data_IF_151284814436
#
_entry.id   IF_151284814436
#
_cell.length_a   1.000
_cell.length_b   1.000
_cell.length_c   1.000
_cell.angle_alpha   90.00
_cell.angle_beta   90.00
_cell.angle_gamma   90.00
#
_symmetry.space_group_name_H-M   'P 1'
#
loop_
_entity.id
_entity.type
_entity.pdbx_description
1 polymer ?
#
# COMPACT_ATOMS: atom_id res chain seq x y z
N UNK A 1 -0.19 -11.78 23.47
CA UNK A 1 0.32 -11.31 22.39
C UNK A 1 0.69 -11.49 21.16
N UNK A 2 0.18 -11.28 19.91
CA UNK A 2 0.47 -12.31 18.84
C UNK A 2 2.08 -11.73 17.95
N UNK A 3 2.71 -12.06 18.80
CA UNK A 3 3.96 -12.49 18.46
C UNK A 3 4.71 -13.15 17.93
N UNK A 4 4.00 -13.86 17.23
CA UNK A 4 3.94 -15.04 15.87
C UNK A 4 3.54 -14.61 14.46
N UNK A 5 2.89 -13.72 14.62
CA UNK A 5 2.43 -13.40 13.11
C UNK A 5 4.16 -12.43 12.99
N UNK A 6 4.21 -12.19 11.28
CA UNK A 6 5.35 -11.14 11.04
C UNK A 6 4.83 -10.42 11.01
N UNK A 7 5.38 -9.05 11.57
CA UNK A 7 4.76 -7.94 11.01
C UNK A 7 6.36 -6.59 11.15
N UNK A 8 6.03 -6.30 10.07
CA UNK A 8 7.10 -5.27 9.99
C UNK A 8 6.91 -3.64 9.51
N UNK A 9 7.10 -2.84 9.76
CA UNK A 9 6.92 -1.25 9.29
C UNK A 9 8.16 -0.71 8.14
N UNK A 10 8.15 -0.17 7.54
CA UNK A 10 9.26 1.04 6.92
C UNK A 10 8.40 2.18 5.97
N UNK A 11 9.56 2.73 6.02
CA UNK A 11 9.20 4.28 5.40
C UNK A 11 9.50 4.35 4.23
N UNK A 12 8.71 4.83 3.36
CA UNK A 12 8.97 5.03 1.76
C UNK A 12 8.77 6.46 1.72
N UNK A 13 9.42 7.66 1.54
CA UNK A 13 9.03 9.09 0.87
C UNK A 13 8.02 9.45 2.02
N UNK A 14 8.43 9.17 3.45
CA UNK A 14 7.82 9.97 4.64
C UNK A 14 5.94 9.10 4.97
N UNK A 15 6.41 8.07 4.15
CA UNK A 15 5.05 7.22 4.55
C UNK A 15 5.42 5.67 5.13
N UNK A 16 4.55 5.70 6.35
CA UNK A 16 4.85 4.77 6.68
C UNK A 16 4.07 3.41 6.13
N UNK A 17 4.47 1.83 6.30
CA UNK A 17 4.38 1.23 5.11
C UNK A 17 4.18 -0.10 6.23
N UNK A 18 3.03 -0.79 6.15
CA UNK A 18 3.17 -1.62 7.34
C UNK A 18 3.11 -3.22 6.27
N UNK A 19 3.75 -4.03 6.62
CA UNK A 19 3.65 -4.92 6.22
C UNK A 19 3.55 -6.75 7.46
N UNK A 20 2.74 -7.41 6.34
CA UNK A 20 2.16 -8.36 7.57
C UNK A 20 2.05 -9.48 6.70
N UNK A 21 3.09 -10.81 7.28
CA UNK A 21 3.20 -12.37 6.26
C UNK A 21 4.33 -12.05 5.70
N UNK A 22 5.40 -11.41 5.57
CA UNK A 22 6.61 -11.16 4.86
C UNK A 22 5.90 -10.56 3.66
N UNK A 23 5.34 -9.48 3.19
CA UNK A 23 4.40 -8.89 1.98
C UNK A 23 2.89 -9.42 1.79
N UNK A 24 2.08 -9.99 2.27
CA UNK A 24 1.11 -10.60 1.94
C UNK A 24 0.35 -9.49 1.71
N UNK A 25 0.26 -8.59 2.94
CA UNK A 25 -0.62 -7.77 3.16
C UNK A 25 0.20 -6.74 3.45
N UNK A 26 0.34 -5.54 2.46
CA UNK A 26 0.27 -4.36 2.92
C UNK A 26 -0.37 -3.62 3.31
N UNK A 27 -0.28 -2.21 4.36
CA UNK A 27 -0.99 -1.44 4.58
C UNK A 27 -0.42 0.15 4.69
N UNK A 28 -0.91 1.04 3.89
CA UNK A 28 -0.61 2.82 4.37
C UNK A 28 -1.73 3.24 4.42
N UNK A 29 -1.57 3.85 5.77
CA UNK A 29 -2.90 4.97 6.26
C UNK A 29 -2.45 6.05 5.92
N UNK A 30 -1.06 6.80 5.72
CA UNK A 30 -1.01 8.38 5.91
C UNK A 30 -1.51 8.56 4.91
N UNK A 31 -1.80 10.24 4.76
CA UNK A 31 -2.29 11.40 4.12
C UNK A 31 -1.86 11.59 3.22
N UNK A 32 -2.06 12.17 2.23
CA UNK A 32 -1.40 12.66 0.85
C UNK A 32 -0.61 11.60 0.90
N UNK A 33 -0.62 10.05 0.01
CA UNK A 33 0.29 9.07 0.10
C UNK A 33 0.53 9.78 -1.83
N UNK A 34 1.93 9.71 -2.25
CA UNK A 34 2.23 10.08 -3.53
C UNK A 34 2.51 8.55 -4.20
N UNK A 35 2.33 9.25 -5.81
CA UNK A 35 2.43 7.98 -6.71
C UNK A 35 3.78 7.15 -6.22
N UNK A 36 4.61 7.64 -6.05
CA UNK A 36 5.86 7.31 -6.15
C UNK A 36 5.52 5.49 -5.20
N UNK A 37 5.49 6.17 -3.97
CA UNK A 37 5.25 5.16 -2.63
C UNK A 37 4.49 4.29 -3.24
N UNK A 38 2.94 4.64 -3.97
CA UNK A 38 2.06 3.71 -4.42
C UNK A 38 2.74 2.63 -5.72
N UNK A 39 3.69 3.00 -6.38
CA UNK A 39 4.26 2.11 -7.21
C UNK A 39 5.55 1.91 -6.46
N UNK A 40 6.07 1.59 -5.14
CA UNK A 40 7.35 0.85 -4.23
C UNK A 40 6.04 -0.41 -3.74
N UNK A 41 4.75 -0.09 -3.38
CA UNK A 41 3.82 -0.94 -2.78
C UNK A 41 3.78 -1.82 -3.78
N UNK A 42 3.36 -1.67 -4.75
CA UNK A 42 3.24 -2.42 -6.40
C UNK A 42 4.39 -3.22 -6.80
N UNK A 43 5.74 -2.98 -6.71
CA UNK A 43 6.60 -3.13 -6.87
C UNK A 43 6.94 -4.81 -5.74
N UNK A 44 6.54 -4.73 -4.88
CA UNK A 44 6.18 -5.63 -3.77
C UNK A 44 5.49 -6.46 -4.17
N UNK A 45 4.47 -6.47 -4.80
CA UNK A 45 3.76 -7.28 -5.46
C UNK A 45 2.31 -8.29 -4.16
N UNK A 46 2.29 -7.58 -3.33
CA UNK A 46 1.54 -7.84 -2.54
C UNK A 46 0.26 -8.63 -2.65
N UNK A 47 -0.40 -9.39 -1.87
CA UNK A 47 -1.33 -9.82 -2.32
C UNK A 47 -2.56 -9.59 -2.06
N UNK A 48 -2.35 -8.65 -1.36
CA UNK A 48 -3.45 -7.40 -0.64
C UNK A 48 -2.79 -6.18 -0.22
N UNK A 49 -3.63 -5.01 -0.84
CA UNK A 49 -2.81 -3.39 -0.27
C UNK A 49 -3.87 -3.00 -0.14
N UNK A 50 -3.96 -2.12 1.31
CA UNK A 50 -4.68 -1.16 2.20
C UNK A 50 -4.23 0.13 2.21
N UNK A 51 -5.63 0.59 1.46
CA UNK A 51 -5.04 2.43 1.80
C UNK A 51 -6.60 2.74 2.46
N UNK A 52 -6.23 4.17 3.05
CA UNK A 52 -7.43 4.72 3.88
C UNK A 52 -7.51 5.97 2.90
N UNK A 53 -8.84 6.28 2.83
CA UNK A 53 -9.55 6.86 1.64
C UNK A 53 -8.87 8.75 1.80
N UNK A 54 -8.48 8.90 3.36
CA UNK A 54 -7.69 10.03 3.58
C UNK A 54 -6.60 10.10 3.01
N UNK A 55 -6.00 8.66 2.31
CA UNK A 55 -4.46 8.80 1.74
C UNK A 55 -4.36 9.07 0.30
N UNK A 56 -5.95 9.46 -0.28
CA UNK A 56 -6.19 10.27 -1.62
C UNK A 56 -7.00 11.48 -1.29
N UNK A 57 -6.66 12.12 -0.15
CA UNK A 57 -7.72 13.30 -0.34
C UNK A 57 -7.79 14.47 -1.26
N UNK A 58 -6.60 14.91 -1.76
CA UNK A 58 -6.19 15.82 -1.92
C UNK A 58 -5.19 15.42 -3.24
N UNK A 59 -4.92 13.94 -4.05
CA UNK A 59 -4.19 13.62 -4.91
C UNK A 59 -5.03 13.43 -5.87
N UNK A 60 -4.66 12.91 -7.08
CA UNK A 60 -4.55 12.26 -8.25
C UNK A 60 -4.51 11.03 -8.22
N UNK A 61 -3.76 10.65 -7.16
CA UNK A 61 -3.21 9.19 -6.92
C UNK A 61 -4.56 8.04 -6.85
N UNK A 62 -5.63 8.48 -6.04
CA UNK A 62 -6.94 7.50 -6.47
C UNK A 62 -7.04 6.95 -7.44
N UNK A 63 -7.31 7.95 -8.50
CA UNK A 63 -7.08 7.61 -9.82
C UNK A 63 -6.60 6.77 -10.42
N UNK A 64 -4.87 6.61 -10.15
CA UNK A 64 -3.93 6.08 -10.54
C UNK A 64 -3.58 4.34 -10.05
N UNK A 65 -4.30 4.78 -8.45
CA UNK A 65 -3.66 3.25 -7.73
C UNK A 65 -4.59 2.41 -8.67
N UNK A 66 -5.58 1.76 -8.87
CA UNK A 66 -6.01 1.09 -9.71
C UNK A 66 -5.25 0.69 -10.85
N UNK A 67 -5.02 1.50 -11.50
CA UNK A 67 -4.09 1.29 -12.74
C UNK A 67 -2.22 1.34 -12.51
N UNK A 68 -1.84 1.70 -11.25
CA UNK A 68 -0.74 1.33 -11.17
C UNK A 68 -0.72 -0.31 -10.49
N UNK A 69 -1.06 -0.80 -9.65
CA UNK A 69 -1.28 -2.25 -9.92
C UNK A 69 -1.77 -2.99 -10.35
N UNK A 70 -2.90 -2.62 -11.63
CA UNK A 70 -3.47 -3.43 -12.74
C UNK A 70 -1.94 -3.75 -13.54
N UNK A 71 -1.25 -2.94 -13.70
CA UNK A 71 -0.01 -2.28 -14.81
C UNK A 71 1.30 -3.20 -14.22
N UNK A 72 1.78 -3.06 -12.43
CA UNK A 72 2.61 -3.48 -11.97
C UNK A 72 2.29 -4.78 -10.76
N UNK A 73 1.33 -5.04 -10.43
CA UNK A 73 0.56 -6.10 -9.32
C UNK A 73 -0.96 -6.87 -10.11
N UNK A 74 -1.06 -7.08 -10.99
CA UNK A 74 -2.10 -7.45 -11.29
C UNK A 74 -3.52 -8.35 -10.84
N UNK A 75 -2.52 -9.34 -9.77
CA UNK A 75 -3.12 -10.20 -8.54
C UNK A 75 -3.18 -9.73 -7.30
N UNK A 76 -2.44 -8.59 -7.64
CA UNK A 76 -2.82 -7.69 -6.12
C UNK A 76 -4.10 -6.96 -5.83
N UNK A 77 -4.92 -7.32 -4.87
CA UNK A 77 -6.55 -7.03 -4.81
C UNK A 77 -6.00 -5.64 -3.76
N UNK A 78 -6.70 -4.62 -4.23
CA UNK A 78 -6.75 -2.70 -3.56
C UNK A 78 -7.77 -2.57 -2.99
N UNK A 79 -7.90 -2.18 -1.46
CA UNK A 79 -8.56 -2.12 -1.08
C UNK A 79 -8.76 -0.36 -0.46
N UNK A 80 -9.36 0.37 -0.58
CA UNK A 80 -9.73 1.75 0.08
C UNK A 80 -10.97 1.42 1.08
N UNK A 81 -9.97 1.89 2.47
CA UNK A 81 -11.43 2.28 3.84
C UNK A 81 -11.90 3.24 3.77
#
# INVERSE_FOLDING_TARGET
LPLSLPYGSEQIDGCTIHNYNDGDLIACFDENVPDSVIKEIAKKQPLRAVFRDSSFANSPSKINVGEIFKLMAPDTRVKVI
#
